data_IF_355458027207
#
_entry.id   IF_355458027207
#
_cell.length_a   1.000
_cell.length_b   1.000
_cell.length_c   1.000
_cell.angle_alpha   90.00
_cell.angle_beta   90.00
_cell.angle_gamma   90.00
#
_symmetry.space_group_name_H-M   'P 1'
#
loop_
_entity.id
_entity.type
_entity.pdbx_description
1 polymer ?
#
# COMPACT_ATOMS: atom_id res chain seq x y z
N UNK A 1 70.16 54.13 12.03
CA UNK A 1 70.76 52.19 11.91
C UNK A 1 69.74 51.85 11.76
N UNK A 2 69.39 51.05 11.10
CA UNK A 2 67.88 50.86 10.94
C UNK A 2 67.15 50.18 11.39
N UNK A 3 65.94 50.09 12.31
CA UNK A 3 65.08 49.11 12.57
C UNK A 3 63.84 48.82 10.98
N UNK A 4 64.29 47.64 10.90
CA UNK A 4 63.50 47.02 9.74
C UNK A 4 63.85 45.14 9.55
N UNK A 5 63.64 44.18 10.60
CA UNK A 5 63.71 43.17 10.46
C UNK A 5 62.79 42.11 12.00
N UNK A 6 61.96 42.58 12.41
CA UNK A 6 61.18 41.56 12.80
C UNK A 6 59.79 41.55 12.97
N UNK A 7 58.93 41.10 11.68
CA UNK A 7 57.66 40.81 11.32
C UNK A 7 57.71 39.48 10.40
N UNK A 8 58.37 38.74 10.39
CA UNK A 8 57.79 37.67 9.29
C UNK A 8 57.38 36.22 10.20
N UNK A 9 57.40 36.03 11.13
CA UNK A 9 57.83 34.55 12.18
C UNK A 9 56.43 34.39 12.57
N UNK A 10 54.85 35.48 12.21
CA UNK A 10 53.93 35.20 13.16
C UNK A 10 52.53 34.73 12.05
N UNK A 11 52.95 34.03 11.23
CA UNK A 11 51.85 33.44 10.12
C UNK A 11 51.64 32.39 9.69
N UNK A 12 52.77 31.42 10.07
CA UNK A 12 53.13 29.94 9.65
C UNK A 12 52.60 28.70 11.04
N UNK A 13 51.44 29.94 12.36
CA UNK A 13 51.05 28.65 12.94
C UNK A 13 49.65 28.57 13.35
N UNK A 14 48.78 28.97 11.82
CA UNK A 14 47.52 28.94 12.51
C UNK A 14 46.61 28.25 11.27
N UNK A 15 47.63 27.49 10.13
CA UNK A 15 46.98 26.46 8.85
C UNK A 15 46.91 24.99 9.05
N UNK A 16 47.35 24.76 10.60
CA UNK A 16 47.27 23.17 10.79
C UNK A 16 46.34 22.80 12.00
N UNK A 17 45.19 23.39 12.10
CA UNK A 17 43.98 23.17 13.02
C UNK A 17 42.88 23.01 12.62
N UNK A 18 42.69 22.79 11.09
CA UNK A 18 41.46 22.74 10.54
C UNK A 18 41.41 21.27 9.40
N UNK A 19 42.60 20.41 9.48
CA UNK A 19 42.54 18.75 9.26
C UNK A 19 41.85 18.04 10.53
N UNK A 20 41.53 18.38 11.68
CA UNK A 20 40.92 17.02 12.15
C UNK A 20 39.32 16.94 11.95
N UNK A 21 38.97 17.11 11.39
CA UNK A 21 37.42 16.15 11.29
C UNK A 21 38.08 14.49 10.67
N UNK A 22 38.27 13.88 11.72
CA UNK A 22 39.10 12.56 11.62
C UNK A 22 38.11 11.96 10.88
N UNK A 23 38.30 11.08 9.48
CA UNK A 23 37.75 10.52 9.37
C UNK A 23 37.74 8.85 9.60
N UNK A 24 37.82 9.04 10.91
CA UNK A 24 38.17 7.96 11.71
C UNK A 24 36.53 6.65 11.77
N UNK A 25 35.85 6.77 10.61
CA UNK A 25 34.79 5.74 10.53
C UNK A 25 34.74 5.16 8.98
N UNK A 26 36.08 5.33 8.65
CA UNK A 26 36.18 4.62 7.09
C UNK A 26 36.67 3.33 6.97
N UNK A 27 36.67 2.44 6.19
CA UNK A 27 37.33 1.57 6.15
C UNK A 27 39.14 1.57 5.67
N UNK A 28 39.77 1.69 6.58
CA UNK A 28 41.07 2.03 5.77
C UNK A 28 41.78 0.42 5.55
N UNK A 29 43.37 0.44 5.20
CA UNK A 29 43.89 -0.45 4.71
C UNK A 29 44.06 -1.60 5.51
N UNK A 30 44.03 -1.55 6.88
CA UNK A 30 44.62 -2.55 7.78
C UNK A 30 42.91 -3.39 8.36
N UNK A 31 42.11 -2.76 8.22
CA UNK A 31 40.50 -3.05 8.25
C UNK A 31 40.23 -3.69 7.63
N UNK A 32 40.78 -3.31 5.84
CA UNK A 32 40.25 -4.50 5.21
C UNK A 32 40.93 -5.50 4.91
N UNK A 33 42.50 -5.58 5.39
CA UNK A 33 43.42 -6.46 5.70
C UNK A 33 42.87 -7.57 6.39
N UNK A 34 42.14 -7.14 7.99
CA UNK A 34 41.45 -7.96 8.82
C UNK A 34 39.63 -8.58 8.37
N UNK A 35 39.03 -7.56 7.76
CA UNK A 35 37.99 -8.70 6.63
C UNK A 35 38.42 -9.33 5.73
N UNK A 36 39.41 -9.18 5.10
CA UNK A 36 39.51 -10.19 3.63
C UNK A 36 40.20 -11.56 4.32
N UNK A 37 41.10 -11.32 5.40
CA UNK A 37 41.84 -12.49 6.35
C UNK A 37 40.88 -13.31 6.92
N UNK A 38 39.44 -12.92 7.31
CA UNK A 38 38.68 -13.68 8.09
C UNK A 38 37.52 -14.25 6.68
N UNK A 39 37.75 -13.87 5.17
CA UNK A 39 37.13 -15.15 4.20
C UNK A 39 37.77 -15.99 3.82
N UNK A 40 37.21 -16.91 4.05
CA UNK A 40 37.64 -18.57 4.05
C UNK A 40 37.00 -18.93 2.21
N UNK A 41 37.80 -18.83 1.18
CA UNK A 41 37.98 -19.17 -0.40
C UNK A 41 37.43 -20.48 -0.67
N UNK A 42 38.06 -21.37 0.00
CA UNK A 42 37.86 -22.83 -0.55
C UNK A 42 36.74 -23.28 -0.59
N UNK A 43 35.98 -23.24 0.94
CA UNK A 43 34.79 -23.57 0.96
C UNK A 43 33.55 -22.73 0.38
N UNK A 44 33.60 -21.68 -0.15
CA UNK A 44 32.76 -20.59 -0.76
C UNK A 44 32.73 -20.43 -1.93
N UNK A 45 33.30 -21.17 -2.83
CA UNK A 45 33.78 -20.94 -4.13
C UNK A 45 32.50 -21.59 -4.85
N UNK A 46 32.01 -22.87 -3.91
CA UNK A 46 30.90 -23.58 -4.93
C UNK A 46 29.29 -22.97 -5.00
N UNK A 47 29.56 -22.42 -3.50
CA UNK A 47 28.72 -21.58 -3.25
C UNK A 47 28.70 -20.15 -3.99
N UNK A 48 29.44 -19.46 -3.71
CA UNK A 48 29.76 -18.15 -4.78
C UNK A 48 29.16 -18.53 -6.36
N UNK A 49 29.46 -19.55 -6.81
CA UNK A 49 29.19 -19.79 -8.10
C UNK A 49 27.72 -19.91 -7.75
N UNK A 50 26.93 -20.76 -7.03
CA UNK A 50 25.86 -21.04 -6.95
C UNK A 50 25.40 -19.62 -6.49
N UNK A 51 25.23 -18.93 -6.26
CA UNK A 51 24.79 -17.71 -6.12
C UNK A 51 24.66 -16.49 -7.06
N UNK A 52 26.26 -16.75 -8.14
CA UNK A 52 26.08 -15.64 -9.31
C UNK A 52 25.07 -16.32 -10.21
N UNK A 53 24.93 -17.43 -10.32
CA UNK A 53 23.97 -17.96 -11.42
C UNK A 53 22.45 -18.48 -10.94
N UNK A 54 21.85 -18.38 -9.47
CA UNK A 54 20.82 -18.43 -9.09
C UNK A 54 20.76 -16.84 -7.80
N UNK A 55 18.86 -17.11 -8.00
CA UNK A 55 18.04 -16.08 -6.94
C UNK A 55 18.78 -16.64 -5.69
N UNK A 56 19.39 -15.47 -5.01
CA UNK A 56 19.55 -15.88 -3.17
C UNK A 56 18.04 -16.31 -2.61
N UNK A 57 17.30 -16.11 -2.48
CA UNK A 57 15.99 -17.09 -2.42
C UNK A 57 15.64 -18.40 -2.54
N UNK A 58 15.75 -18.36 -3.98
CA UNK A 58 15.68 -20.14 -4.67
C UNK A 58 17.03 -20.75 -3.65
N UNK A 59 17.97 -20.24 -3.15
CA UNK A 59 18.97 -21.09 -2.55
C UNK A 59 18.80 -21.08 -1.09
N UNK A 60 18.40 -19.63 -0.89
CA UNK A 60 18.48 -19.72 0.86
C UNK A 60 17.28 -20.79 1.32
N UNK A 61 15.89 -20.91 0.21
CA UNK A 61 14.61 -21.92 0.32
C UNK A 61 14.92 -22.99 1.07
N UNK A 62 14.30 -23.47 2.02
CA UNK A 62 14.09 -24.51 2.66
C UNK A 62 13.44 -25.77 2.41
N UNK A 63 14.17 -26.66 1.22
CA UNK A 63 13.66 -27.53 0.94
C UNK A 63 13.21 -28.59 1.51
N UNK A 64 13.70 -28.80 3.03
CA UNK A 64 13.09 -30.16 3.37
C UNK A 64 11.83 -29.79 3.84
N UNK A 65 11.25 -28.43 4.32
CA UNK A 65 10.22 -28.27 4.66
C UNK A 65 8.95 -28.13 3.31
N UNK A 66 9.41 -28.67 2.56
CA UNK A 66 8.39 -28.44 1.26
C UNK A 66 7.58 -29.59 1.36
N UNK A 67 7.57 -30.70 1.85
CA UNK A 67 6.38 -32.28 2.47
C UNK A 67 6.22 -32.27 3.24
N UNK A 68 6.17 -31.33 4.21
CA UNK A 68 5.51 -31.02 5.42
C UNK A 68 4.18 -29.85 5.83
N UNK A 69 3.71 -29.52 4.74
CA UNK A 69 2.54 -28.75 5.11
C UNK A 69 1.25 -29.41 5.05
N UNK A 70 0.52 -29.44 5.94
CA UNK A 70 -1.18 -30.02 5.92
C UNK A 70 -2.02 -28.97 5.19
N UNK A 71 -2.40 -29.71 4.36
CA UNK A 71 -3.40 -28.95 3.40
C UNK A 71 -4.75 -29.02 3.58
N UNK A 72 -4.82 -29.84 5.27
CA UNK A 72 -6.57 -30.49 5.50
C UNK A 72 -6.81 -28.86 6.62
N UNK A 73 -7.82 -28.66 5.91
CA UNK A 73 -9.15 -27.78 6.68
C UNK A 73 -9.84 -28.49 7.50
N UNK A 74 -10.10 -27.84 8.96
CA UNK A 74 -11.26 -28.31 9.45
C UNK A 74 -13.04 -27.59 8.83
N UNK A 75 -12.60 -26.04 8.35
CA UNK A 75 -13.33 -25.34 8.21
C UNK A 75 -13.24 -24.78 6.76
N UNK A 76 -13.72 -24.83 6.12
CA UNK A 76 -13.39 -23.76 4.66
C UNK A 76 -15.04 -23.30 4.43
N UNK A 77 -14.41 -22.36 3.68
CA UNK A 77 -15.93 -20.82 3.68
C UNK A 77 -16.19 -21.35 2.04
N UNK A 78 -17.13 -20.86 1.58
CA UNK A 78 -17.63 -20.72 0.24
C UNK A 78 -16.84 -20.58 -0.65
N UNK A 79 -16.23 -21.28 -1.59
CA UNK A 79 -15.19 -21.32 -3.02
C UNK A 79 -15.85 -19.64 -3.30
N UNK A 80 -14.74 -19.06 -3.94
CA UNK A 80 -14.83 -18.42 -5.04
C UNK A 80 -13.72 -18.00 -6.05
N UNK A 81 -14.02 -17.54 -7.17
CA UNK A 81 -12.88 -17.67 -7.96
C UNK A 81 -11.79 -16.09 -7.80
N UNK A 82 -10.40 -16.78 -7.98
CA UNK A 82 -9.39 -15.62 -8.07
C UNK A 82 -9.42 -14.55 -8.89
N UNK A 83 -8.92 -13.32 -8.36
CA UNK A 83 -8.90 -12.45 -9.30
C UNK A 83 -7.32 -11.75 -9.11
N UNK A 84 -6.72 -11.75 -10.23
CA UNK A 84 -5.16 -11.10 -10.04
C UNK A 84 -5.41 -9.56 -10.53
N UNK A 85 -4.20 -8.73 -9.27
CA UNK A 85 -4.23 -7.38 -9.80
C UNK A 85 -3.59 -7.27 -10.25
N UNK A 86 -2.22 -8.00 -11.06
CA UNK A 86 -1.73 -7.67 -12.33
C UNK A 86 -0.40 -6.74 -11.26
N UNK A 87 0.04 -6.05 -12.07
CA UNK A 87 1.33 -5.06 -11.37
C UNK A 87 0.50 -3.74 -11.17
N UNK A 88 -0.34 -3.81 -10.11
CA UNK A 88 -0.61 -2.90 -9.50
C UNK A 88 -0.66 -3.01 -7.92
N UNK A 89 -0.99 -1.86 -7.29
CA UNK A 89 -1.34 -1.66 -5.74
C UNK A 89 -2.38 -1.69 -5.10
N UNK A 90 -3.47 -2.42 -5.77
CA UNK A 90 -4.74 -2.60 -5.50
C UNK A 90 -5.23 -3.28 -4.83
N UNK A 91 -4.46 -4.36 -4.06
CA UNK A 91 -4.77 -5.56 -3.39
C UNK A 91 -5.72 -5.14 -2.29
N UNK A 92 -5.51 -3.86 -1.66
CA UNK A 92 -6.52 -3.53 -0.71
C UNK A 92 -8.31 -3.88 -1.32
N UNK A 93 -8.35 -3.04 -2.78
CA UNK A 93 -9.48 -3.05 -3.82
C UNK A 93 -10.02 -4.39 -3.67
N UNK A 94 -9.08 -5.21 -4.54
CA UNK A 94 -9.48 -6.51 -5.00
C UNK A 94 -9.98 -7.38 -3.63
N UNK A 95 -8.90 -7.49 -2.60
CA UNK A 95 -9.83 -8.43 -1.05
C UNK A 95 -10.76 -7.65 -0.99
N UNK A 96 -10.91 -6.31 -0.59
CA UNK A 96 -12.73 -5.80 -0.82
C UNK A 96 -13.73 -6.17 -1.06
N UNK A 97 -13.69 -6.26 -2.76
CA UNK A 97 -14.59 -6.68 -3.14
C UNK A 97 -14.77 -7.97 -3.40
N UNK A 98 -14.02 -9.09 -3.24
CA UNK A 98 -13.74 -10.24 -2.93
C UNK A 98 -14.91 -10.76 -1.65
N UNK A 99 -14.37 -9.84 -0.16
CA UNK A 99 -15.29 -10.25 0.81
C UNK A 99 -16.90 -9.80 0.31
N UNK A 100 -17.58 -8.83 -0.61
CA UNK A 100 -18.50 -8.25 -0.71
C UNK A 100 -19.63 -9.29 -1.42
N UNK A 101 -18.33 -9.92 -2.51
CA UNK A 101 -18.73 -10.79 -3.99
C UNK A 101 -19.14 -12.20 -2.74
N UNK A 102 -18.17 -12.64 -2.16
CA UNK A 102 -18.62 -13.87 -1.15
C UNK A 102 -19.81 -13.73 -0.30
N UNK A 103 -19.80 -12.50 0.33
CA UNK A 103 -20.73 -12.07 1.42
C UNK A 103 -22.31 -12.23 0.13
N UNK A 104 -22.73 -11.68 -1.14
CA UNK A 104 -23.96 -11.58 -1.79
C UNK A 104 -23.67 -13.05 -2.07
N UNK A 105 -22.69 -14.00 -2.76
CA UNK A 105 -23.23 -15.41 -2.83
C UNK A 105 -23.60 -16.31 -1.63
N UNK A 106 -23.29 -15.44 -0.25
CA UNK A 106 -23.73 -16.64 0.75
C UNK A 106 -25.04 -15.59 0.91
N UNK A 107 -25.85 -14.94 1.27
CA UNK A 107 -26.80 -14.12 1.00
C UNK A 107 -27.59 -14.69 0.71
N UNK A 108 -27.56 -15.51 -1.07
CA UNK A 108 -28.45 -16.19 -1.89
C UNK A 108 -28.15 -17.25 -1.80
N UNK A 109 -27.68 -18.03 -0.81
CA UNK A 109 -27.38 -19.65 -0.06
C UNK A 109 -26.39 -20.01 -1.95
N UNK A 110 -25.51 -19.45 -2.46
CA UNK A 110 -24.34 -19.72 -3.59
C UNK A 110 -25.69 -20.05 -5.20
N UNK A 111 -26.58 -19.24 -4.93
CA UNK A 111 -27.53 -19.23 -6.25
C UNK A 111 -27.05 -18.15 -7.16
N UNK A 112 -26.93 -17.26 -6.98
CA UNK A 112 -26.31 -15.74 -7.80
C UNK A 112 -24.86 -14.90 -6.84
N UNK A 113 -24.26 -15.07 -8.10
CA UNK A 113 -23.30 -14.58 -8.05
C UNK A 113 -22.97 -12.87 -8.99
N UNK A 114 -21.44 -12.49 -8.68
CA UNK A 114 -21.34 -11.23 -9.39
C UNK A 114 -19.67 -10.81 -9.65
N UNK A 115 -19.85 -10.35 -10.39
CA UNK A 115 -18.15 -9.77 -9.95
C UNK A 115 -18.31 -8.82 -10.29
N UNK A 116 -16.95 -7.53 -9.67
CA UNK A 116 -16.86 -6.55 -9.93
C UNK A 116 -16.13 -6.02 -10.59
N UNK A 117 -16.54 -4.46 -11.24
CA UNK A 117 -15.37 -3.75 -11.69
C UNK A 117 -14.17 -2.90 -10.94
N UNK A 118 -12.92 -3.34 -10.55
CA UNK A 118 -11.99 -2.62 -10.03
C UNK A 118 -11.67 -1.79 -10.23
N UNK A 119 -11.51 -1.39 -11.88
CA UNK A 119 -11.02 -0.17 -12.48
C UNK A 119 -11.87 0.92 -12.59
N UNK A 120 -13.24 0.54 -11.71
CA UNK A 120 -14.41 1.52 -11.88
C UNK A 120 -14.24 2.31 -10.44
N UNK A 121 -13.55 1.35 -9.24
CA UNK A 121 -13.61 2.08 -8.11
C UNK A 121 -12.18 2.79 -7.88
N UNK A 122 -11.25 1.87 -8.82
CA UNK A 122 -9.89 2.63 -8.96
C UNK A 122 -9.89 3.85 -9.30
N UNK A 123 -10.28 4.32 -10.80
CA UNK A 123 -10.94 5.46 -11.14
C UNK A 123 -11.48 6.60 -9.86
N UNK A 124 -12.24 6.47 -9.33
CA UNK A 124 -12.86 7.62 -8.32
C UNK A 124 -11.45 7.44 -7.02
N UNK A 125 -10.75 6.39 -6.87
CA UNK A 125 -9.83 6.65 -6.20
C UNK A 125 -8.95 7.62 -6.12
N UNK A 126 -8.26 7.22 -7.47
CA UNK A 126 -7.21 8.14 -7.72
C UNK A 126 -7.71 9.86 -7.98
N UNK A 127 -9.26 10.05 -8.20
CA UNK A 127 -9.34 11.57 -8.28
C UNK A 127 -9.63 11.63 -6.77
N UNK A 128 -10.23 10.88 -6.09
CA UNK A 128 -10.39 11.26 -4.77
C UNK A 128 -9.27 11.62 -3.84
N UNK A 129 -8.16 11.05 -4.49
CA UNK A 129 -6.26 10.90 -3.27
C UNK A 129 -6.27 12.06 -4.07
N UNK A 130 -6.20 12.48 -5.47
CA UNK A 130 -5.65 13.65 -6.15
C UNK A 130 -6.54 14.82 -5.25
N UNK A 131 -7.62 14.90 -4.72
CA UNK A 131 -8.66 15.58 -4.69
C UNK A 131 -8.15 16.18 -2.62
N UNK A 132 -8.03 14.89 -2.13
CA UNK A 132 -7.63 14.80 -0.52
C UNK A 132 -6.12 15.51 -0.63
N UNK A 133 -4.90 15.32 -2.03
CA UNK A 133 -3.68 15.56 -1.79
C UNK A 133 -3.77 17.44 -2.00
N UNK A 134 -4.88 17.71 -2.94
CA UNK A 134 -4.51 19.12 -2.98
C UNK A 134 -5.26 19.86 -2.16
N UNK A 135 -6.78 19.57 -1.22
CA UNK A 135 -7.18 20.32 -0.27
C UNK A 135 -6.14 20.08 0.54
N UNK A 136 -5.37 19.34 1.31
CA UNK A 136 -4.49 19.14 2.11
C UNK A 136 -3.62 20.34 2.08
N UNK A 137 -3.05 20.14 1.32
CA UNK A 137 -2.34 21.01 0.52
C UNK A 137 -2.27 22.62 0.53
N UNK A 138 -3.87 23.24 0.31
CA UNK A 138 -4.46 24.48 0.75
C UNK A 138 -4.60 24.65 2.41
N UNK A 139 -4.79 23.49 2.83
CA UNK A 139 -5.33 23.79 4.70
C UNK A 139 -4.09 23.76 5.30
N UNK A 140 -2.86 23.44 4.95
CA UNK A 140 -1.97 23.30 5.10
C UNK A 140 -0.98 24.40 4.63
N UNK A 141 -0.97 25.36 4.01
CA UNK A 141 -0.51 26.29 2.89
C UNK A 141 0.55 27.02 3.96
N UNK A 142 -0.18 27.69 4.90
CA UNK A 142 0.45 28.58 5.97
C UNK A 142 1.87 27.91 6.50
N UNK A 143 2.10 26.47 6.27
CA UNK A 143 3.16 25.99 6.89
C UNK A 143 4.51 25.48 6.55
N UNK A 144 5.86 25.78 6.95
CA UNK A 144 6.49 25.51 5.97
C UNK A 144 6.75 24.42 4.99
N UNK A 145 7.33 24.22 3.69
CA UNK A 145 7.98 23.48 3.35
C UNK A 145 8.10 22.22 3.71
N UNK A 146 9.55 22.53 4.69
CA UNK A 146 10.05 21.06 5.72
C UNK A 146 8.38 20.89 6.93
N UNK A 147 7.28 21.19 7.55
CA UNK A 147 6.53 20.96 8.04
C UNK A 147 6.40 19.39 7.13
N UNK A 148 6.25 18.26 8.40
CA UNK A 148 6.19 16.82 7.84
C UNK A 148 4.67 16.69 7.24
N UNK A 149 4.00 16.88 7.80
CA UNK A 149 2.51 17.30 7.05
C UNK A 149 2.41 17.65 5.32
N UNK A 150 2.92 18.54 5.44
CA UNK A 150 3.38 18.78 3.93
C UNK A 150 4.44 18.33 3.20
N UNK A 151 5.22 17.67 3.69
CA UNK A 151 6.08 16.63 3.39
C UNK A 151 5.38 15.40 2.84
N UNK A 152 4.12 15.01 3.77
CA UNK A 152 3.33 13.94 3.70
C UNK A 152 2.62 14.07 2.22
N UNK A 153 2.31 15.41 2.06
CA UNK A 153 1.51 15.37 0.80
C UNK A 153 1.92 15.66 -0.60
N UNK A 154 3.22 16.21 -0.58
CA UNK A 154 4.18 16.30 -1.54
C UNK A 154 5.08 15.42 -1.54
N UNK A 155 5.57 14.50 -1.24
CA UNK A 155 6.22 13.33 -1.16
C UNK A 155 5.82 12.02 -1.92
N UNK A 156 4.38 11.70 -1.65
CA UNK A 156 3.47 10.56 -2.02
C UNK A 156 1.93 11.39 -2.41
N UNK A 157 2.03 11.89 -3.50
CA UNK A 157 0.40 12.60 -3.95
C UNK A 157 -0.41 12.01 -4.12
N UNK A 158 -0.36 10.89 -4.53
CA UNK A 158 -1.39 9.64 -4.91
C UNK A 158 -0.19 8.40 -4.49
N UNK A 159 -1.33 7.17 -4.20
CA UNK A 159 -0.58 6.13 -4.29
C UNK A 159 -1.89 5.43 -4.48
N UNK A 160 -1.46 3.95 -5.26
CA UNK A 160 -2.32 2.94 -5.24
C UNK A 160 -3.04 1.45 -4.01
N UNK A 161 -2.24 2.27 -2.71
CA UNK A 161 -2.64 1.20 -1.50
C UNK A 161 -3.38 2.00 -0.67
N UNK A 162 -4.36 1.18 0.10
CA UNK A 162 -5.85 1.44 1.34
C UNK A 162 -6.01 -0.13 1.88
N UNK A 163 -6.56 0.61 2.47
CA UNK A 163 -7.76 -0.47 3.74
C UNK A 163 -8.96 -0.67 3.30
N UNK A 164 -9.77 -1.34 3.83
CA UNK A 164 -11.30 -1.40 3.84
C UNK A 164 -11.94 -0.56 3.74
N UNK A 165 -11.54 1.20 4.96
CA UNK A 165 -12.15 1.61 5.02
C UNK A 165 -12.62 2.68 3.62
N UNK A 166 -11.15 2.55 3.03
CA UNK A 166 -11.46 3.32 1.59
C UNK A 166 -12.59 2.50 1.03
N UNK A 167 -12.37 1.39 0.92
CA UNK A 167 -13.02 0.31 0.08
C UNK A 167 -14.60 0.92 0.46
N UNK A 168 -14.98 0.85 2.04
CA UNK A 168 -16.76 1.42 2.28
C UNK A 168 -16.78 3.03 1.93
N UNK A 169 -16.24 3.48 2.22
CA UNK A 169 -15.93 5.21 1.90
C UNK A 169 -16.71 5.43 0.28
N UNK A 170 -15.86 4.69 -0.91
CA UNK A 170 -15.77 4.48 -2.19
C UNK A 170 -17.20 4.13 -2.48
N UNK A 171 -17.39 2.88 -2.34
CA UNK A 171 -18.84 2.21 -2.39
C UNK A 171 -19.85 2.97 -2.13
N UNK A 172 -19.85 3.33 -0.89
CA UNK A 172 -21.16 4.44 -0.49
C UNK A 172 -21.12 5.52 -1.29
N UNK A 173 -19.98 6.31 -1.57
CA UNK A 173 -20.12 7.03 -2.44
C UNK A 173 -20.45 7.21 -4.21
N UNK A 174 -20.10 6.48 -4.75
CA UNK A 174 -20.45 5.72 -5.92
C UNK A 174 -21.11 5.05 -6.68
N UNK A 175 -20.86 3.82 -5.42
CA UNK A 175 -21.60 2.84 -5.43
C UNK A 175 -21.14 1.68 -6.14
N UNK A 176 -21.75 0.46 -7.07
CA UNK A 176 -20.52 -0.42 -7.69
C UNK A 176 -21.08 -0.72 -9.06
N UNK A 177 -20.58 -1.00 -9.72
CA UNK A 177 -20.50 -2.01 -11.36
C UNK A 177 -19.66 -3.26 -11.46
N UNK A 178 -20.97 -4.04 -12.07
CA UNK A 178 -19.76 -5.48 -12.69
C UNK A 178 -19.23 -5.15 -13.63
N UNK A 179 -18.25 -6.42 -13.86
CA UNK A 179 -16.88 -6.23 -14.27
C UNK A 179 -16.97 -6.23 -16.03
N UNK A 180 -18.34 -6.37 -16.28
CA UNK A 180 -18.36 -6.30 -18.02
C UNK A 180 -19.05 -4.78 -18.20
N UNK A 181 -19.27 -4.56 -17.30
CA UNK A 181 -19.92 -2.91 -17.80
C UNK A 181 -18.39 -1.56 -17.93
N UNK A 182 -17.38 -1.91 -17.03
CA UNK A 182 -16.20 -1.57 -17.23
C UNK A 182 -15.00 -2.57 -16.99
N UNK A 183 -14.72 -2.99 -17.84
CA UNK A 183 -13.19 -3.94 -18.13
C UNK A 183 -12.25 -3.46 -16.96
N UNK A 184 -11.40 -4.08 -17.30
CA UNK A 184 -9.90 -3.72 -16.98
C UNK A 184 -8.99 -3.50 -18.48
N UNK A 185 -8.16 -2.33 -17.98
CA UNK A 185 -7.55 -1.44 -18.99
C UNK A 185 -6.21 -1.70 -18.83
N UNK A 186 -4.98 -1.71 -19.85
CA UNK A 186 -3.83 -1.88 -19.59
C UNK A 186 -3.29 -1.12 -18.40
N UNK A 187 -3.51 -0.02 -18.63
CA UNK A 187 -3.02 1.02 -17.21
C UNK A 187 -3.75 0.91 -16.16
N UNK A 188 -4.98 -0.05 -16.29
CA UNK A 188 -5.10 -0.06 -14.81
C UNK A 188 -4.43 -1.85 -14.15
N UNK A 189 -4.13 -2.82 -15.32
CA UNK A 189 -3.60 -3.48 -14.62
C UNK A 189 -1.87 -2.81 -14.29
N UNK A 190 -1.31 -1.76 -15.08
CA UNK A 190 -0.11 -1.43 -15.04
C UNK A 190 0.35 0.30 -14.14
N UNK A 191 -0.02 -0.10 -13.06
CA UNK A 191 -0.75 1.35 -13.04
C UNK A 191 0.22 2.18 -12.52
N UNK A 192 1.68 2.06 -12.40
CA UNK A 192 2.69 2.65 -11.81
C UNK A 192 2.89 4.00 -12.52
N UNK A 193 2.96 3.90 -14.23
CA UNK A 193 3.12 5.20 -14.88
C UNK A 193 2.37 6.14 -15.07
N UNK A 194 1.36 5.26 -14.88
CA UNK A 194 -0.15 6.84 -15.19
C UNK A 194 0.00 7.26 -13.53
N UNK A 195 0.49 6.79 -12.06
CA UNK A 195 0.50 7.06 -11.25
C UNK A 195 1.93 8.31 -10.83
N UNK A 196 2.58 7.97 -11.69
CA UNK A 196 3.93 8.92 -12.10
C UNK A 196 3.38 10.09 -12.38
N UNK A 197 3.44 9.91 -13.76
CA UNK A 197 2.46 11.44 -14.43
C UNK A 197 1.49 12.23 -13.87
N UNK A 198 0.61 11.51 -12.65
CA UNK A 198 -0.41 12.54 -12.01
C UNK A 198 0.35 13.01 -10.58
N UNK A 199 1.36 12.27 -10.19
CA UNK A 199 1.82 12.44 -9.41
C UNK A 199 2.58 13.98 -8.93
N UNK A 200 3.41 13.79 -10.77
CA UNK A 200 4.28 15.15 -11.34
C UNK A 200 3.34 16.13 -11.04
N UNK A 201 2.24 15.84 -11.92
CA UNK A 201 1.01 17.11 -11.90
C UNK A 201 0.54 17.62 -10.54
N UNK A 202 0.43 16.67 -9.55
CA UNK A 202 -0.48 17.31 -8.08
C UNK A 202 0.75 17.82 -8.02
N UNK A 203 1.74 18.12 -7.99
CA UNK A 203 3.25 18.09 -7.27
C UNK A 203 3.46 19.68 -8.01
N UNK A 204 2.72 19.86 -9.17
CA UNK A 204 3.32 20.84 -9.55
C UNK A 204 1.82 22.14 -9.19
N UNK A 205 1.01 21.37 -9.18
CA UNK A 205 -0.39 21.96 -8.62
C UNK A 205 -0.44 22.20 -7.27
N UNK A 206 0.11 21.41 -6.34
CA UNK A 206 0.43 22.08 -5.00
C UNK A 206 0.55 23.21 -4.59
N UNK A 207 2.18 23.34 -5.61
CA UNK A 207 2.75 24.37 -5.37
C UNK A 207 2.48 25.67 -5.71
N UNK A 208 1.49 25.60 -6.81
CA UNK A 208 0.79 27.03 -7.72
C UNK A 208 -0.74 27.27 -6.59
N UNK A 209 -0.98 26.13 -5.59
CA UNK A 209 -2.50 26.49 -4.90
C UNK A 209 -2.00 27.34 -3.24
N UNK A 210 -0.38 26.44 -3.04
CA UNK A 210 0.06 27.37 -2.15
C UNK A 210 0.50 28.62 -2.53
N UNK A 211 0.99 29.16 -3.29
CA UNK A 211 1.36 30.42 -4.30
C UNK A 211 -0.37 31.24 -4.40
N UNK A 212 -1.24 30.98 -4.70
CA UNK A 212 -2.18 31.23 -4.01
C UNK A 212 -2.79 31.80 -3.05
N UNK A 213 -2.41 30.49 -2.23
CA UNK A 213 -2.81 30.56 -1.05
C UNK A 213 -2.19 32.53 -0.46
N UNK A 214 -0.65 32.04 -0.48
CA UNK A 214 0.90 33.11 -0.22
C UNK A 214 0.29 34.78 -0.92
N UNK A 215 -0.64 34.73 -1.71
CA UNK A 215 -1.02 35.81 -2.79
C UNK A 215 -2.39 36.43 -2.16
N UNK A 216 -3.11 35.69 -1.03
CA UNK A 216 -3.94 36.39 -0.71
C UNK A 216 -5.19 36.22 -1.70
N UNK A 217 -5.32 35.01 -2.54
CA UNK A 217 -6.45 34.99 -3.72
C UNK A 217 -8.01 34.20 -2.62
N UNK A 218 -8.90 34.87 -3.48
CA UNK A 218 -10.22 34.69 -2.49
C UNK A 218 -10.21 32.95 -2.60
N UNK A 219 -11.21 32.27 -1.29
CA UNK A 219 -11.39 31.26 -1.53
C UNK A 219 -12.15 30.46 -2.82
N UNK A 220 -12.86 31.04 -3.27
CA UNK A 220 -13.55 30.73 -4.30
C UNK A 220 -12.70 30.62 -5.38
N UNK A 221 -11.79 31.92 -5.70
CA UNK A 221 -10.79 31.43 -6.44
C UNK A 221 -9.80 30.56 -6.78
N UNK A 222 -9.66 29.98 -5.59
CA UNK A 222 -8.85 29.21 -4.98
C UNK A 222 -9.40 27.49 -5.18
N UNK A 223 -10.48 27.94 -5.00
CA UNK A 223 -11.65 26.26 -5.59
C UNK A 223 -12.32 26.02 -6.62
N UNK A 224 -11.97 26.97 -7.62
CA UNK A 224 -12.29 27.23 -9.35
C UNK A 224 -10.94 26.33 -9.79
N UNK A 225 -9.81 27.08 -9.21
CA UNK A 225 -8.51 26.55 -9.74
C UNK A 225 -8.22 25.14 -9.45
N UNK A 226 -8.89 24.70 -8.35
CA UNK A 226 -8.55 23.33 -8.16
C UNK A 226 -9.48 22.25 -8.88
N UNK A 227 -10.90 22.77 -9.23
CA UNK A 227 -11.75 22.59 -9.89
C UNK A 227 -10.81 22.08 -11.28
N UNK A 228 -10.51 23.33 -11.79
CA UNK A 228 -9.78 22.71 -13.25
C UNK A 228 -8.62 21.74 -13.10
N UNK A 229 -7.82 22.06 -12.10
CA UNK A 229 -6.93 20.70 -11.60
C UNK A 229 -7.25 19.67 -11.72
N UNK A 230 -8.50 19.33 -11.22
CA UNK A 230 -9.07 18.18 -10.96
C UNK A 230 -9.25 17.52 -12.71
N UNK A 231 -9.86 18.53 -13.22
CA UNK A 231 -10.29 18.24 -14.61
C UNK A 231 -9.25 17.81 -15.03
N UNK A 232 -8.00 18.00 -15.13
CA UNK A 232 -7.10 17.55 -16.08
C UNK A 232 -6.82 16.78 -15.73
N UNK A 233 -6.64 16.02 -14.17
CA UNK A 233 -6.64 14.59 -13.57
C UNK A 233 -7.52 13.65 -14.14
N UNK A 234 -8.96 14.26 -14.40
CA UNK A 234 -9.75 13.33 -14.70
C UNK A 234 -9.54 12.91 -16.32
N UNK A 235 -9.28 13.64 -16.84
CA UNK A 235 -8.57 13.60 -18.30
C UNK A 235 -8.18 12.60 -18.49
N UNK A 236 -7.01 12.56 -17.73
CA UNK A 236 -5.54 11.29 -17.68
C UNK A 236 -6.53 10.13 -17.38
N UNK A 237 -7.48 9.87 -16.21
CA UNK A 237 -7.45 9.14 -15.92
C UNK A 237 -8.69 8.21 -17.02
N UNK A 238 -9.45 9.57 -17.60
CA UNK A 238 -10.39 8.52 -18.55
C UNK A 238 -9.80 8.33 -19.91
N UNK A 239 -8.60 8.77 -19.98
CA UNK A 239 -7.63 8.53 -20.97
C UNK A 239 -6.86 6.70 -20.81
N UNK A 240 -6.83 7.01 -19.62
CA UNK A 240 -5.91 5.91 -18.97
C UNK A 240 -6.68 4.40 -18.90
N UNK A 241 -7.87 4.57 -18.22
CA UNK A 241 -8.93 3.53 -17.67
C UNK A 241 -10.25 3.24 -18.20
N UNK A 242 -10.56 4.67 -19.01
CA UNK A 242 -11.95 4.13 -19.56
C UNK A 242 -12.78 5.79 -18.88
N UNK A 243 -14.01 5.81 -19.52
CA UNK A 243 -14.99 6.58 -18.55
C UNK A 243 -15.68 5.66 -17.95
N UNK A 244 -16.23 6.25 -16.72
CA UNK A 244 -16.84 5.83 -16.03
C UNK A 244 -18.41 5.91 -16.49
N UNK A 245 -18.81 4.65 -16.20
CA UNK A 245 -20.09 4.10 -16.68
C UNK A 245 -21.14 5.08 -15.57
N UNK A 246 -22.32 5.43 -16.77
CA UNK A 246 -23.44 5.59 -15.65
C UNK A 246 -24.73 5.55 -15.47
N UNK A 247 -24.63 4.34 -16.51
CA UNK A 247 -26.16 3.50 -16.80
C UNK A 247 -25.63 2.09 -17.33
N UNK A 248 -26.10 1.04 -17.13
CA UNK A 248 -25.72 -0.41 -17.37
C UNK A 248 -26.82 -1.47 -17.53
N UNK A 249 -26.67 -2.52 -18.12
CA UNK A 249 -27.65 -3.40 -18.13
C UNK A 249 -27.24 -4.47 -17.67
N UNK A 250 -27.89 -5.47 -16.80
CA UNK A 250 -27.03 -6.70 -15.97
C UNK A 250 -27.77 -7.44 -15.75
N UNK A 251 -27.78 -8.74 -15.83
CA UNK A 251 -28.54 -10.26 -14.77
C UNK A 251 -27.19 -10.39 -14.27
N UNK A 252 -28.17 -11.18 -12.98
CA UNK A 252 -27.02 -11.73 -11.67
C UNK A 252 -26.54 -12.93 -12.48
N UNK A 253 -25.93 -13.51 -12.45
CA UNK A 253 -25.02 -14.65 -12.82
C UNK A 253 -25.74 -16.22 -12.19
N UNK A 254 -25.61 -17.54 -12.43
CA UNK A 254 -25.51 -18.52 -11.70
C UNK A 254 -23.85 -18.92 -11.39
N UNK A 255 -23.70 -19.80 -10.50
CA UNK A 255 -22.30 -20.65 -10.48
C UNK A 255 -21.47 -20.81 -11.76
N UNK A 256 -22.38 -20.91 -13.05
CA UNK A 256 -21.83 -21.54 -14.51
C UNK A 256 -21.48 -19.98 -15.06
N UNK A 257 -21.92 -18.68 -14.84
CA UNK A 257 -22.11 -17.95 -15.62
C UNK A 257 -22.61 -17.84 -16.30
N UNK A 258 -24.29 -18.12 -16.28
CA UNK A 258 -25.56 -18.15 -16.82
C UNK A 258 -26.46 -16.97 -16.11
N UNK A 259 -26.88 -15.80 -16.68
CA UNK A 259 -28.07 -14.65 -16.31
C UNK A 259 -29.22 -15.66 -15.87
N UNK A 260 -29.30 -14.99 -14.65
CA UNK A 260 -30.68 -15.39 -13.80
C UNK A 260 -31.81 -14.40 -13.82
N UNK A 261 -32.66 -14.33 -14.80
CA UNK A 261 -33.42 -13.65 -15.08
C UNK A 261 -33.65 -12.81 -16.30
N UNK A 262 -34.06 -11.74 -16.33
CA UNK A 262 -33.58 -10.43 -17.28
C UNK A 262 -32.83 -9.25 -17.03
N UNK A 263 -31.87 -8.94 -18.11
CA UNK A 263 -31.53 -8.28 -17.57
C UNK A 263 -32.03 -6.90 -17.43
N UNK A 264 -31.56 -5.57 -16.33
CA UNK A 264 -32.07 -4.76 -15.75
C UNK A 264 -31.45 -4.00 -16.14
N UNK A 265 -32.18 -2.54 -16.16
CA UNK A 265 -31.23 -1.69 -15.82
C UNK A 265 -30.72 -0.74 -14.47
N UNK A 266 -29.51 -0.46 -14.05
CA UNK A 266 -28.82 -0.11 -13.12
C UNK A 266 -27.73 1.02 -13.78
N UNK A 267 -27.98 2.35 -12.36
CA UNK A 267 -26.59 3.00 -11.88
C UNK A 267 -25.99 2.50 -10.98
N UNK A 268 -24.65 2.92 -10.54
CA UNK A 268 -23.70 2.03 -9.57
C UNK A 268 -24.36 2.10 -8.17
N UNK A 269 -25.69 3.08 -8.26
CA UNK A 269 -25.80 3.56 -6.90
C UNK A 269 -26.85 2.38 -6.72
N UNK A 270 -27.67 2.05 -7.61
CA UNK A 270 -29.05 1.07 -7.45
C UNK A 270 -28.25 0.11 -7.64
N UNK A 271 -27.04 -0.30 -8.16
CA UNK A 271 -26.42 -1.68 -8.45
C UNK A 271 -26.14 -2.26 -7.19
N UNK A 272 -25.42 -1.02 -6.37
CA UNK A 272 -24.95 -1.49 -5.04
C UNK A 272 -25.88 -1.33 -3.94
N UNK A 273 -27.14 -0.96 -4.30
CA UNK A 273 -28.41 -1.34 -3.33
C UNK A 273 -28.62 -2.69 -3.74
N UNK A 274 -28.67 -3.02 -5.12
CA UNK A 274 -29.39 -4.89 -5.10
C UNK A 274 -28.28 -5.46 -4.84
N UNK A 275 -26.68 -5.55 -4.73
CA UNK A 275 -26.18 -6.36 -4.14
C UNK A 275 -26.08 -6.13 -2.80
N UNK A 276 -26.02 -5.04 -2.23
CA UNK A 276 -25.58 -5.31 -0.67
C UNK A 276 -26.90 -4.94 0.04
N UNK A 277 -27.65 -3.98 -0.32
CA UNK A 277 -28.83 -4.20 1.09
C UNK A 277 -29.05 -3.15 1.53
N UNK A 278 -28.06 -2.10 1.87
CA UNK A 278 -27.54 -1.49 3.11
C UNK A 278 -26.22 -0.49 2.73
N UNK A 279 -25.45 0.49 3.40
CA UNK A 279 -24.37 1.21 3.14
C UNK A 279 -23.20 0.05 4.10
N UNK A 280 -22.15 0.49 3.88
CA UNK A 280 -21.07 -0.40 4.08
C UNK A 280 -20.53 0.72 5.23
N UNK A 281 -20.63 1.59 5.16
CA UNK A 281 -20.27 2.43 6.83
C UNK A 281 -21.08 2.28 8.02
N UNK A 282 -20.45 1.59 8.54
CA UNK A 282 -20.86 1.24 10.21
C UNK A 282 -21.60 -0.05 10.20
N UNK A 283 -21.49 -0.99 9.36
CA UNK A 283 -21.82 -2.47 9.74
C UNK A 283 -20.29 -3.06 9.62
N UNK A 284 -19.09 -2.52 9.56
CA UNK A 284 -17.59 -3.43 10.17
C UNK A 284 -17.00 -2.58 11.31
N UNK A 285 -16.08 -3.23 11.77
CA UNK A 285 -14.61 -2.88 12.60
C UNK A 285 -13.99 -3.00 12.16
N UNK A 286 -12.29 -2.42 11.96
CA UNK A 286 -11.14 -2.63 11.91
C UNK A 286 -10.58 -2.98 12.99
N UNK A 287 -10.16 -4.47 13.36
CA UNK A 287 -9.40 -4.80 14.35
C UNK A 287 -7.93 -4.87 13.54
N UNK A 288 -6.77 -4.61 14.61
CA UNK A 288 -5.26 -4.55 14.26
C UNK A 288 -4.50 -5.46 15.65
N UNK A 289 -3.28 -6.13 15.19
CA UNK A 289 -2.02 -6.24 16.16
C UNK A 289 -0.87 -4.99 16.06
N UNK A 290 -1.05 -4.11 17.15
CA UNK A 290 -0.11 -3.31 16.79
C UNK A 290 0.72 -3.26 18.40
N UNK A 291 1.73 -4.02 18.76
CA UNK A 291 2.11 -3.95 20.41
C UNK A 291 2.74 -3.42 20.83
N UNK A 292 3.11 -2.34 20.05
CA UNK A 292 3.25 -1.10 20.74
C UNK A 292 2.56 0.10 21.28
N UNK A 293 1.39 -0.27 21.22
CA UNK A 293 -0.32 0.69 21.33
C UNK A 293 -0.24 -0.39 22.41
N UNK A 294 -1.26 0.35 23.37
CA UNK A 294 -2.25 -0.31 24.44
C UNK A 294 -3.26 -1.01 23.56
N UNK A 295 -3.49 -2.16 23.87
CA UNK A 295 -4.75 -3.16 23.07
C UNK A 295 -5.87 -2.65 24.30
N UNK A 296 -6.95 -2.61 23.40
CA UNK A 296 -8.18 -2.82 24.11
C UNK A 296 -8.38 -1.09 23.85
N UNK A 297 -7.63 -0.42 23.02
CA UNK A 297 -7.85 1.21 22.98
C UNK A 297 -8.25 1.06 21.37
N UNK A 298 -8.85 2.45 21.15
CA UNK A 298 -9.30 3.06 19.48
C UNK A 298 -8.43 3.39 19.22
N UNK A 299 -7.98 3.56 17.95
CA UNK A 299 -6.76 4.22 17.03
C UNK A 299 -7.06 4.69 15.56
N UNK A 300 -6.87 5.80 15.83
CA UNK A 300 -7.09 6.72 14.42
C UNK A 300 -6.33 7.54 13.67
N UNK A 301 -5.28 6.79 12.21
CA UNK A 301 -4.32 7.84 11.13
C UNK A 301 -5.14 8.61 11.16
N UNK A 302 -4.40 9.99 10.90
CA UNK A 302 -4.85 10.99 10.63
C UNK A 302 -4.51 11.23 9.05
N UNK A 303 -5.88 11.63 7.99
CA UNK A 303 -5.20 11.79 6.59
C UNK A 303 -4.82 10.24 5.80
N UNK A 304 -5.15 9.07 6.54
CA UNK A 304 -5.13 7.61 6.05
C UNK A 304 -6.55 7.64 6.09
N UNK A 305 -7.48 7.98 4.83
CA UNK A 305 -8.55 8.20 4.11
C UNK A 305 -8.18 8.02 2.61
N UNK A 306 -9.00 7.77 1.91
CA UNK A 306 -9.13 7.53 0.41
C UNK A 306 -10.05 8.90 -0.13
N UNK A 307 -11.00 9.37 0.33
CA UNK A 307 -11.50 10.85 0.07
C UNK A 307 -11.36 11.96 1.17
N UNK A 308 -11.53 13.49 0.87
CA UNK A 308 -11.33 14.31 1.66
C UNK A 308 -12.86 14.14 2.76
N UNK A 309 -13.99 14.16 2.22
CA UNK A 309 -14.92 14.15 3.37
C UNK A 309 -15.56 12.56 3.64
N UNK A 310 -14.25 11.63 3.26
CA UNK A 310 -14.18 10.02 3.77
C UNK A 310 -14.02 10.09 5.65
N UNK A 311 -13.84 8.79 5.95
CA UNK A 311 -13.20 8.38 7.19
C UNK A 311 -11.85 7.95 7.56
N UNK A 312 -11.08 8.65 8.10
CA UNK A 312 -9.67 8.34 8.84
C UNK A 312 -9.70 6.66 8.75
N UNK A 313 -8.94 5.84 8.75
CA UNK A 313 -8.33 4.54 9.06
C UNK A 313 -8.45 4.20 10.73
N UNK A 314 -9.55 3.94 11.10
CA UNK A 314 -9.75 3.57 12.77
C UNK A 314 -9.82 2.60 13.62
N UNK A 315 -9.20 1.85 14.11
CA UNK A 315 -9.03 0.47 14.58
C UNK A 315 -9.07 0.43 15.79
N UNK A 316 -9.64 -0.39 16.42
CA UNK A 316 -9.42 -0.81 17.69
C UNK A 316 -8.21 -2.19 17.66
N UNK A 317 -7.46 -2.02 18.79
CA UNK A 317 -5.56 -2.54 18.61
C UNK A 317 -6.30 -3.94 19.78
N UNK A 318 -5.65 -5.01 19.56
CA UNK A 318 -6.34 -6.42 20.17
C UNK A 318 -5.05 -7.49 19.99
N UNK A 319 -4.80 -7.95 21.02
CA UNK A 319 -4.02 -8.90 21.20
C UNK A 319 -4.56 -9.94 19.92
N UNK A 320 -3.05 -10.83 19.49
CA UNK A 320 -3.42 -11.46 18.38
C UNK A 320 -4.25 -12.94 18.63
N UNK A 321 -4.52 -13.66 19.91
CA UNK A 321 -5.06 -14.30 20.36
C UNK A 321 -6.77 -14.11 20.24
N UNK A 322 -6.85 -12.68 20.28
CA UNK A 322 -8.41 -12.22 20.24
C UNK A 322 -8.82 -12.15 18.53
N UNK A 323 -7.75 -11.08 17.56
CA UNK A 323 -7.93 -11.51 16.68
C UNK A 323 -8.35 -12.76 16.07
N UNK A 324 -7.59 -13.94 16.27
CA UNK A 324 -7.31 -15.16 15.90
C UNK A 324 -9.01 -15.76 15.94
N UNK A 325 -9.44 -15.87 17.36
CA UNK A 325 -10.96 -15.93 17.90
C UNK A 325 -12.01 -15.50 17.02
N UNK A 326 -11.73 -14.22 16.59
CA UNK A 326 -13.00 -13.79 15.89
C UNK A 326 -12.46 -14.25 14.42
N UNK A 327 -11.32 -14.50 13.86
CA UNK A 327 -11.43 -15.09 12.32
C UNK A 327 -11.46 -16.49 12.51
N UNK A 328 -11.30 -17.22 13.47
CA UNK A 328 -11.86 -18.70 13.67
C UNK A 328 -13.69 -18.76 13.65
N UNK A 329 -13.92 -17.61 14.38
CA UNK A 329 -15.81 -17.59 14.86
C UNK A 329 -15.96 -16.87 13.12
N UNK A 330 -15.49 -16.05 12.51
CA UNK A 330 -16.37 -15.64 10.57
C UNK A 330 -16.38 -16.76 9.65
N UNK A 331 -15.12 -17.41 9.64
CA UNK A 331 -14.72 -18.48 8.54
C UNK A 331 -15.67 -19.90 9.52
N UNK A 332 -16.42 -20.42 11.27
CA UNK A 332 -17.25 -21.17 11.10
C UNK A 332 -18.68 -21.13 10.66
N UNK A 333 -19.14 -19.35 10.10
CA UNK A 333 -19.94 -18.75 10.22
C UNK A 333 -20.12 -17.93 8.35
N UNK A 334 -19.10 -18.98 7.84
CA UNK A 334 -18.87 -19.21 6.45
C UNK A 334 -18.67 -17.39 5.78
N UNK A 335 -18.42 -16.62 6.66
CA UNK A 335 -17.55 -15.00 6.42
C UNK A 335 -16.63 -14.72 6.30
N UNK A 336 -15.95 -14.33 5.13
CA UNK A 336 -14.94 -13.79 4.66
C UNK A 336 -14.90 -12.63 4.98
N UNK A 337 -13.61 -12.68 5.61
CA UNK A 337 -12.73 -11.38 6.25
C UNK A 337 -11.62 -10.52 5.27
N UNK A 338 -11.79 -8.88 4.93
CA UNK A 338 -10.47 -8.43 4.64
C UNK A 338 -9.77 -8.46 5.76
N UNK A 339 -8.31 -8.87 5.33
CA UNK A 339 -7.15 -9.31 6.20
C UNK A 339 -6.05 -8.76 5.72
N UNK A 340 -5.05 -8.13 6.13
CA UNK A 340 -3.78 -7.71 5.70
C UNK A 340 -2.72 -8.12 6.71
N UNK A 341 -1.84 -8.46 6.41
CA UNK A 341 -0.51 -9.20 6.93
C UNK A 341 0.53 -8.68 6.70
N UNK A 342 2.07 -8.53 7.43
CA UNK A 342 3.38 -8.73 6.87
C UNK A 342 4.07 -9.60 6.77
N UNK A 343 3.58 -10.05 5.03
CA UNK A 343 4.35 -11.42 4.75
C UNK A 343 5.72 -11.68 4.26
N UNK A 344 6.05 -10.69 4.06
CA UNK A 344 7.72 -10.43 3.24
C UNK A 344 8.72 -11.20 2.99
N UNK A 345 8.83 -11.62 4.51
CA UNK A 345 10.08 -12.45 4.79
C UNK A 345 9.34 -13.63 4.90
N UNK A 346 8.19 -14.37 4.74
CA UNK A 346 7.76 -15.81 5.10
C UNK A 346 7.10 -15.95 3.79
N UNK A 347 6.73 -15.55 3.07
CA UNK A 347 6.16 -15.67 1.73
C UNK A 347 7.00 -16.59 0.93
N UNK A 348 6.55 -17.86 0.28
CA UNK A 348 7.06 -18.40 -0.91
C UNK A 348 6.08 -18.24 -2.11
N UNK A 349 6.47 -17.00 -2.95
CA UNK A 349 5.50 -17.38 -3.93
C UNK A 349 5.30 -18.33 -4.72
N UNK A 350 6.33 -18.68 -5.02
CA UNK A 350 6.54 -20.15 -6.00
C UNK A 350 5.81 -21.49 -5.56
N UNK A 351 5.36 -21.31 -4.30
CA UNK A 351 4.99 -22.13 -3.53
C UNK A 351 3.45 -22.77 -3.24
N UNK A 352 3.24 -20.91 -3.09
CA UNK A 352 1.81 -20.56 -2.60
C UNK A 352 1.63 -20.77 -0.89
N UNK A 353 2.26 -20.65 0.10
CA UNK A 353 2.64 -20.70 1.11
C UNK A 353 3.46 -19.70 1.97
N UNK A 354 3.11 -19.67 3.39
CA UNK A 354 3.87 -18.69 4.28
C UNK A 354 4.09 -19.87 5.46
N UNK A 355 5.31 -19.44 6.11
CA UNK A 355 5.91 -20.18 6.42
C UNK A 355 6.98 -19.37 7.61
N UNK A 356 7.77 -19.89 8.68
CA UNK A 356 8.73 -19.27 9.20
C UNK A 356 9.82 -19.43 8.79
N UNK A 357 10.13 -20.61 8.51
CA UNK A 357 11.30 -21.53 8.05
C UNK A 357 11.68 -21.55 6.56
N UNK A 358 10.71 -20.58 5.59
CA UNK A 358 10.88 -21.22 4.19
C UNK A 358 12.02 -20.77 3.55
N UNK A 359 12.84 -20.07 4.63
CA UNK A 359 14.32 -18.95 4.12
C UNK A 359 15.29 -19.35 5.24
N UNK A 360 16.55 -19.92 4.62
CA UNK A 360 17.43 -20.15 5.75
C UNK A 360 18.61 -19.31 5.12
N UNK A 361 18.33 -17.68 5.45
CA UNK A 361 19.60 -17.48 5.24
C UNK A 361 20.59 -17.47 5.92
N UNK A 362 20.46 -17.15 7.23
CA UNK A 362 21.75 -17.80 8.44
C UNK A 362 22.41 -18.83 7.68
N UNK A 363 22.19 -19.67 7.18
CA UNK A 363 22.80 -21.31 6.80
C UNK A 363 23.55 -20.71 5.86
N UNK A 364 22.53 -20.68 4.54
CA UNK A 364 23.30 -19.42 3.22
C UNK A 364 24.79 -18.87 3.33
N UNK A 365 24.54 -17.92 4.22
CA UNK A 365 25.58 -16.68 4.58
C UNK A 365 26.52 -16.78 5.41
N UNK A 366 26.35 -18.24 6.19
CA UNK A 366 27.16 -18.56 7.26
C UNK A 366 27.03 -17.19 8.75
N UNK A 367 25.90 -16.61 8.81
CA UNK A 367 26.23 -15.16 9.39
C UNK A 367 24.73 -15.50 10.14
N UNK A 368 24.79 -14.99 11.59
CA UNK A 368 23.47 -15.09 11.99
C UNK A 368 22.60 -13.52 11.99
N UNK A 369 21.22 -13.46 12.25
CA UNK A 369 20.13 -12.77 12.11
C UNK A 369 19.60 -12.49 13.56
N UNK A 370 20.27 -12.52 14.53
CA UNK A 370 19.65 -12.50 15.97
C UNK A 370 18.39 -11.21 15.60
N UNK A 371 18.23 -10.62 15.07
CA UNK A 371 17.03 -9.57 15.55
C UNK A 371 15.88 -10.03 15.81
N UNK A 372 15.24 -9.85 16.95
CA UNK A 372 13.64 -10.87 17.23
C UNK A 372 12.20 -9.92 16.40
N UNK A 373 11.17 -9.68 16.86
CA UNK A 373 9.82 -9.03 16.23
C UNK A 373 9.93 -8.00 17.29
N UNK A 374 10.30 -7.95 18.58
CA UNK A 374 10.08 -7.21 19.66
C UNK A 374 11.26 -5.84 19.59
N UNK A 375 12.33 -6.37 19.05
CA UNK A 375 13.73 -5.61 18.55
C UNK A 375 13.43 -4.42 17.72
N UNK A 376 12.98 -5.18 16.48
CA UNK A 376 12.91 -4.65 14.96
C UNK A 376 11.43 -3.55 15.83
N UNK A 377 10.11 -3.77 16.24
CA UNK A 377 9.33 -3.05 16.76
C UNK A 377 9.38 -1.67 17.21
N UNK A 378 10.77 -1.89 18.26
CA UNK A 378 11.26 -0.77 19.29
C UNK A 378 12.24 0.13 18.69
N UNK A 379 12.97 -0.07 17.15
CA UNK A 379 13.94 0.45 16.52
C UNK A 379 13.25 1.04 15.39
N UNK A 380 12.45 0.25 14.54
CA UNK A 380 12.10 0.85 13.20
C UNK A 380 10.97 1.21 13.35
#
# INVERSE_FOLDING_TARGET
>A
MNKKTLMVCGLIGLSLSLQAQTKNGGIDKQMMQKIVAGHSSASNRALSNAIATNSIDNLARNFRKAGGLDTHFSVETTKQNIHDQKSSGRCWLFSGMNVLRSNFARMHKDTLHVEFSHVYLSFHDQLEKSNLMLQGVIDNAKKPMNDPIVQFFFKNPITDGGTFCGVADLVDKYGLVPMEAMPESYSAENTSRMASIISSKLREYGLELRKMVANKKSAAAIKARKTEMLGDIYNILVLSLGEPVKTFQYAFKDKNGNNVGKPQTYTPETFRDAVLGKKLNGSFIMAMNDPRREYYKTYEVEYDRHTYDGHNWKYINLPMEDIAKMAIASLKDDTKMYSSYDVGKQLDLKRGYLDLDNFDYATLFGTKFPMNKAERISTF
#
